data_IF_071368137308
#
_entry.id   IF_071368137308
#
_cell.length_a   1.000
_cell.length_b   1.000
_cell.length_c   1.000
_cell.angle_alpha   90.00
_cell.angle_beta   90.00
_cell.angle_gamma   90.00
#
_symmetry.space_group_name_H-M   'P 1'
#
loop_
_entity.id
_entity.type
_entity.pdbx_description
1 polymer ?
#
# COMPACT_ATOMS: atom_id res chain seq x y z
N UNK A 1 -20.27 -18.74 2.43
CA UNK A 1 -19.26 -18.66 1.94
C UNK A 1 -18.62 -17.31 1.35
N UNK A 2 -17.34 -16.45 2.31
CA UNK A 2 -17.28 -15.21 2.41
C UNK A 2 -16.67 -14.70 1.06
N UNK A 3 -17.30 -13.39 0.25
CA UNK A 3 -17.19 -12.87 -0.89
C UNK A 3 -16.00 -11.58 -0.98
N UNK A 4 -15.09 -11.75 -0.91
CA UNK A 4 -13.90 -11.49 -0.73
C UNK A 4 -13.47 -9.87 -2.14
N UNK A 5 -14.52 -9.03 -2.83
CA UNK A 5 -14.39 -8.52 -3.84
C UNK A 5 -13.64 -8.61 -4.32
N UNK A 6 -13.13 -7.66 -5.50
CA UNK A 6 -12.42 -7.13 -6.64
C UNK A 6 -10.77 -7.34 -5.83
N UNK A 7 -9.98 -8.17 -6.66
CA UNK A 7 -8.27 -7.68 -6.47
C UNK A 7 -7.90 -7.35 -7.68
N UNK A 8 -6.96 -6.18 -7.64
CA UNK A 8 -6.18 -5.90 -8.83
C UNK A 8 -4.72 -5.48 -8.59
N UNK A 9 -3.81 -6.51 -9.44
CA UNK A 9 -2.62 -6.15 -9.56
C UNK A 9 -1.76 -5.29 -10.43
N UNK A 10 -1.12 -4.37 -10.09
CA UNK A 10 -0.20 -3.87 -11.29
C UNK A 10 0.98 -3.82 -10.86
N UNK A 11 1.63 -3.68 -11.23
CA UNK A 11 3.68 -3.72 -11.67
C UNK A 11 3.90 -2.06 -11.82
N UNK A 12 4.91 -1.48 -11.23
CA UNK A 12 5.71 -0.79 -11.84
C UNK A 12 7.20 -0.24 -11.74
N UNK A 13 7.66 0.37 -12.42
CA UNK A 13 9.05 0.56 -12.06
C UNK A 13 9.45 1.54 -11.78
N UNK A 14 10.19 1.75 -10.38
CA UNK A 14 10.66 2.44 -9.46
C UNK A 14 12.15 2.37 -9.90
N UNK A 15 12.49 3.44 -9.22
CA UNK A 15 14.20 3.71 -9.54
C UNK A 15 14.35 4.09 -7.75
N UNK A 16 15.38 4.20 -7.57
CA UNK A 16 15.91 3.89 -5.92
C UNK A 16 15.76 5.26 -5.87
N UNK A 17 15.00 5.20 -4.48
CA UNK A 17 14.32 6.54 -4.07
C UNK A 17 13.56 6.07 -2.98
N UNK A 18 13.05 7.67 -2.01
CA UNK A 18 11.88 7.49 -1.17
C UNK A 18 10.81 7.48 -1.62
N UNK A 19 9.55 6.44 -0.78
CA UNK A 19 8.07 6.71 -1.90
C UNK A 19 7.25 6.62 -0.62
N UNK A 20 6.26 7.26 -1.12
CA UNK A 20 4.97 6.94 0.32
C UNK A 20 4.30 5.97 -0.66
N UNK A 21 3.59 4.88 0.48
CA UNK A 21 2.29 4.55 -0.67
C UNK A 21 1.38 4.93 0.35
N UNK A 22 0.22 5.36 -0.47
CA UNK A 22 -0.95 6.05 0.39
C UNK A 22 -2.35 5.13 0.15
N UNK A 23 -2.95 4.95 1.03
CA UNK A 23 -4.82 4.03 1.05
C UNK A 23 -5.50 4.99 1.74
N UNK A 24 -7.14 4.72 0.91
CA UNK A 24 -8.06 5.48 1.16
C UNK A 24 -9.22 5.00 1.00
N UNK A 25 -10.04 4.89 2.18
CA UNK A 25 -10.84 4.06 2.22
C UNK A 25 -12.30 5.14 2.77
N UNK A 26 -13.45 5.30 2.23
CA UNK A 26 -14.45 5.82 2.80
C UNK A 26 -14.63 5.36 4.09
N UNK A 27 -14.99 6.43 4.98
CA UNK A 27 -15.68 6.01 6.45
C UNK A 27 -14.59 4.70 7.21
N UNK A 28 -12.60 5.30 6.77
CA UNK A 28 -12.05 5.10 7.33
C UNK A 28 -10.73 6.11 7.21
N UNK A 29 -9.62 6.31 8.04
CA UNK A 29 -8.57 7.13 8.09
C UNK A 29 -7.78 6.81 7.25
N UNK A 30 -7.50 7.57 6.26
CA UNK A 30 -6.22 7.55 5.06
C UNK A 30 -4.87 6.58 5.90
N UNK A 31 -4.31 6.01 5.06
CA UNK A 31 -2.99 5.02 5.81
C UNK A 31 -2.08 6.03 4.73
N UNK A 32 -0.90 6.01 5.32
CA UNK A 32 0.55 6.09 4.65
C UNK A 32 1.85 6.03 5.09
N UNK A 33 2.02 4.99 4.28
CA UNK A 33 3.83 4.08 4.54
C UNK A 33 4.69 4.49 3.48
N UNK A 34 5.66 5.43 3.99
CA UNK A 34 6.90 5.66 3.80
C UNK A 34 8.23 4.96 3.64
N UNK A 35 8.25 3.94 2.46
CA UNK A 35 9.31 3.34 2.37
C UNK A 35 10.65 3.87 1.31
N UNK A 36 11.50 3.13 1.69
CA UNK A 36 12.80 3.40 0.64
C UNK A 36 13.03 1.87 -0.42
N UNK A 37 13.10 2.65 -1.66
CA UNK A 37 13.53 1.66 -2.48
C UNK A 37 14.71 1.74 -2.67
N UNK A 38 15.51 0.32 -2.59
CA UNK A 38 17.03 0.14 -3.07
C UNK A 38 17.42 -0.57 -3.70
N UNK A 39 18.81 -0.99 -4.73
CA UNK A 39 18.88 -1.95 -5.65
C UNK A 39 18.85 -2.81 -4.78
N UNK A 40 19.18 -2.99 -3.62
CA UNK A 40 20.11 -4.16 -2.77
C UNK A 40 18.85 -5.02 -2.31
N UNK A 41 17.41 -4.45 -1.98
CA UNK A 41 17.11 -4.91 -1.16
C UNK A 41 15.68 -5.03 -1.74
N UNK A 42 15.51 -6.32 -3.19
CA UNK A 42 14.14 -6.47 -4.04
C UNK A 42 14.48 -8.00 -3.61
N UNK A 43 12.70 -8.33 -3.25
CA UNK A 43 11.13 -7.66 -3.28
C UNK A 43 11.30 -7.34 -2.16
N UNK A 44 11.02 -5.13 -2.37
CA UNK A 44 10.49 -5.32 -0.88
C UNK A 44 8.85 -5.51 -0.56
N UNK A 45 8.24 -6.18 0.14
CA UNK A 45 7.18 -6.43 1.05
C UNK A 45 6.46 -5.54 1.80
N UNK A 46 5.55 -4.94 1.23
CA UNK A 46 4.43 -3.66 2.57
C UNK A 46 2.86 -3.76 2.22
N UNK A 47 2.59 -3.74 3.82
CA UNK A 47 0.61 -4.15 3.49
C UNK A 47 0.39 -2.25 3.82
N UNK A 48 -0.55 -1.94 3.07
CA UNK A 48 -1.16 -0.46 3.40
C UNK A 48 -2.51 -0.74 3.83
N UNK A 49 -3.41 -1.09 4.90
CA UNK A 49 -4.65 -1.27 4.68
C UNK A 49 -5.09 0.15 5.45
N UNK A 50 -6.08 0.48 5.65
CA UNK A 50 -7.34 1.70 6.00
C UNK A 50 -7.96 0.83 7.14
N UNK A 51 -7.67 -0.09 8.58
CA UNK A 51 -8.26 -0.22 9.06
C UNK A 51 -9.00 0.77 10.73
N UNK A 52 -8.34 1.74 10.64
CA UNK A 52 -9.22 3.07 11.59
C UNK A 52 -10.54 3.22 11.10
N UNK A 53 -11.06 3.27 11.84
CA UNK A 53 -12.38 3.73 11.36
C UNK A 53 -12.71 5.57 11.76
N UNK A 54 -13.29 6.11 10.83
CA UNK A 54 -13.42 7.48 11.51
C UNK A 54 -15.11 7.51 12.15
N UNK A 55 -15.25 7.48 13.32
CA UNK A 55 -16.76 7.95 14.10
C UNK A 55 -17.02 8.82 14.32
#
# INVERSE_FOLDING_TARGET
MAQLGSFEERTLELRPGQYTAVGTRPGYRDVRETFRVTPEDSPLTLTVACTEAIR
#
